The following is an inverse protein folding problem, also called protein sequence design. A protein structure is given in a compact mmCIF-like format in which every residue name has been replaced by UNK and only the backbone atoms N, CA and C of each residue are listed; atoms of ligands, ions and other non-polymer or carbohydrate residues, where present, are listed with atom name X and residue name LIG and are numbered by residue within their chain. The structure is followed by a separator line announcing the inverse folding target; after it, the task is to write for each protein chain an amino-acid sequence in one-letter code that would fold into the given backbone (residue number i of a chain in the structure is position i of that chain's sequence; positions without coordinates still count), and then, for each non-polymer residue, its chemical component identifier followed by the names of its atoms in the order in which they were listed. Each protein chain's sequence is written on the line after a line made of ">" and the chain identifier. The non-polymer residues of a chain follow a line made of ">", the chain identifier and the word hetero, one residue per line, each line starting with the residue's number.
data_IF_573311791173
#
_entry.id   IF_573311791173
#
_cell.length_a   1.000
_cell.length_b   1.000
_cell.length_c   1.000
_cell.angle_alpha   90.00
_cell.angle_beta   90.00
_cell.angle_gamma   90.00
#
_symmetry.space_group_name_H-M   'P 1'
#
loop_
_entity.id
_entity.type
_entity.pdbx_description
1 polymer ?
#
# COMPACT_ATOMS: atom_id res chain seq x y z
N UNK A 1 18.20 -15.41 -5.01
CA UNK A 1 17.10 -15.15 -5.57
C UNK A 1 17.34 -13.26 -5.57
N UNK A 2 17.34 -12.53 -6.52
CA UNK A 2 17.27 -11.36 -6.69
C UNK A 2 16.47 -10.23 -6.33
N UNK A 3 16.04 -9.44 -5.39
CA UNK A 3 14.81 -8.67 -5.06
C UNK A 3 15.22 -7.45 -5.65
N UNK A 4 14.16 -6.92 -6.59
CA UNK A 4 14.19 -5.65 -6.89
C UNK A 4 13.79 -4.79 -6.03
N UNK A 5 14.04 -3.14 -5.61
CA UNK A 5 13.33 -2.57 -4.93
C UNK A 5 12.97 -0.97 -5.96
N UNK A 6 12.48 -1.01 -7.03
CA UNK A 6 11.91 0.07 -7.96
C UNK A 6 11.10 1.20 -6.86
N UNK A 7 12.06 2.25 -7.06
CA UNK A 7 11.51 3.59 -6.55
C UNK A 7 12.10 4.83 -7.19
N UNK A 8 10.76 5.91 -6.56
CA UNK A 8 11.24 6.91 -7.54
C UNK A 8 11.68 8.43 -6.39
N UNK A 9 12.58 9.27 -6.44
CA UNK A 9 12.94 10.29 -5.76
C UNK A 9 13.49 11.24 -6.21
N UNK A 10 12.56 12.24 -5.49
CA UNK A 10 12.65 13.84 -6.18
C UNK A 10 14.08 14.37 -5.44
N UNK A 11 13.24 14.87 -4.18
CA UNK A 11 14.39 15.39 -2.84
C UNK A 11 14.98 14.44 -2.09
N UNK A 12 15.61 13.13 -2.85
CA UNK A 12 16.39 12.31 -1.97
C UNK A 12 16.07 11.74 -0.84
N UNK A 13 14.98 11.64 0.26
CA UNK A 13 14.14 11.18 0.99
C UNK A 13 14.01 9.48 0.92
N UNK A 14 13.01 9.10 -0.31
CA UNK A 14 13.24 7.76 -0.87
C UNK A 14 14.62 6.95 -1.00
N UNK A 15 15.42 7.56 -1.58
CA UNK A 15 16.75 7.26 -2.06
C UNK A 15 17.35 6.44 -1.15
N UNK A 16 17.49 7.63 0.12
CA UNK A 16 18.45 7.89 1.49
C UNK A 16 17.65 6.37 2.10
N UNK A 17 16.49 6.61 2.24
CA UNK A 17 15.50 5.23 2.88
C UNK A 17 16.01 3.74 2.19
N UNK A 18 16.05 3.89 0.70
CA UNK A 18 16.15 2.18 -0.33
C UNK A 18 17.25 2.11 -0.08
N UNK A 19 18.41 3.34 0.21
CA UNK A 19 19.66 2.40 0.06
C UNK A 19 19.78 2.09 1.73
N UNK A 20 19.68 2.83 2.95
CA UNK A 20 19.78 1.78 4.23
C UNK A 20 19.15 0.41 4.18
N UNK A 21 17.83 0.54 3.10
CA UNK A 21 17.21 -0.79 3.49
C UNK A 21 18.08 -1.74 2.49
N UNK A 22 18.05 -1.71 1.99
CA UNK A 22 19.11 -2.25 0.88
C UNK A 22 20.56 -2.74 1.74
N UNK A 23 21.03 -2.00 2.68
CA UNK A 23 22.37 -2.52 3.14
C UNK A 23 21.91 -2.95 4.47
N UNK A 24 20.89 -3.06 5.22
CA UNK A 24 20.19 -3.21 5.95
C UNK A 24 19.65 -5.04 5.56
N UNK A 25 19.29 -5.27 4.68
CA UNK A 25 18.72 -6.21 3.97
C UNK A 25 20.05 -7.36 3.57
N UNK A 26 20.91 -6.67 2.85
CA UNK A 26 21.54 -7.75 2.04
C UNK A 26 22.87 -8.45 3.16
N UNK A 27 22.71 -7.61 4.42
CA UNK A 27 23.56 -8.46 5.69
C UNK A 27 22.82 -9.47 6.01
N UNK A 28 21.93 -9.52 5.97
CA UNK A 28 20.69 -10.29 7.20
C UNK A 28 19.99 -11.19 6.29
N UNK A 29 20.43 -11.36 4.82
CA UNK A 29 18.98 -12.33 4.17
C UNK A 29 20.30 -12.99 3.21
N UNK A 30 19.79 -14.28 2.81
CA UNK A 30 19.44 -14.71 1.75
C UNK A 30 19.70 -14.42 0.34
N UNK A 31 18.47 -13.60 0.23
CA UNK A 31 18.31 -12.86 -0.95
C UNK A 31 19.09 -11.28 -1.20
N UNK A 32 19.59 -11.00 -2.36
CA UNK A 32 20.09 -10.46 -3.11
C UNK A 32 19.11 -8.89 -3.38
N UNK A 33 19.29 -8.27 -2.75
CA UNK A 33 18.59 -6.92 -2.96
C UNK A 33 19.21 -6.01 -3.65
N UNK A 34 18.52 -5.19 -4.68
CA UNK A 34 19.34 -4.36 -5.89
C UNK A 34 17.81 -3.04 -5.84
N UNK A 35 18.56 -2.16 -5.53
CA UNK A 35 17.71 -1.11 -5.78
C UNK A 35 17.53 -0.35 -6.88
N UNK A 36 16.96 0.01 -7.93
CA UNK A 36 16.86 0.73 -9.05
C UNK A 36 15.75 2.21 -8.81
N UNK A 37 16.21 3.20 -9.15
CA UNK A 37 15.62 4.22 -9.60
C UNK A 37 14.78 4.50 -10.61
N UNK A 38 14.11 5.00 -10.43
CA UNK A 38 13.07 5.50 -11.80
C UNK A 38 12.75 6.29 -12.03
N UNK A 39 13.20 7.19 -13.13
CA UNK A 39 13.05 8.22 -13.85
C UNK A 39 12.54 8.45 -15.68
N UNK A 40 12.19 9.38 -16.35
CA UNK A 40 11.83 9.94 -16.98
C UNK A 40 12.83 9.42 -18.61
N UNK A 41 14.30 9.23 -17.81
CA UNK A 41 14.99 8.43 -18.82
C UNK A 41 15.40 7.04 -18.95
N UNK A 42 15.00 6.14 -17.97
CA UNK A 42 14.88 4.86 -17.64
C UNK A 42 14.46 4.27 -18.95
N UNK A 43 15.28 2.57 -19.29
CA UNK A 43 14.89 2.20 -20.02
C UNK A 43 13.79 1.47 -19.79
N UNK A 44 13.24 1.07 -20.84
CA UNK A 44 12.12 0.65 -20.26
C UNK A 44 12.21 -1.68 -20.16
N UNK A 45 12.62 -1.99 -18.83
CA UNK A 45 13.23 -3.47 -18.70
C UNK A 45 12.06 -4.42 -18.53
N UNK A 46 11.41 -5.09 -18.90
CA UNK A 46 10.85 -6.17 -18.80
C UNK A 46 10.85 -6.87 -16.98
N UNK A 47 9.84 -6.42 -16.56
CA UNK A 47 10.14 -6.44 -14.71
C UNK A 47 9.51 -8.64 -14.54
N UNK A 48 10.33 -9.06 -15.38
CA UNK A 48 10.33 -10.86 -14.81
C UNK A 48 10.56 -11.39 -13.89
N UNK A 49 11.06 -11.02 -12.64
CA UNK A 49 11.17 -11.17 -11.33
C UNK A 49 10.58 -10.45 -10.11
N UNK A 50 9.99 -11.04 -8.97
CA UNK A 50 8.88 -10.22 -8.17
C UNK A 50 10.06 -9.13 -7.52
N UNK A 51 9.16 -7.73 -7.15
CA UNK A 51 9.88 -6.89 -6.68
C UNK A 51 8.98 -5.83 -5.73
N UNK A 52 9.63 -4.71 -4.94
CA UNK A 52 8.81 -3.90 -4.76
C UNK A 52 8.71 -2.71 -5.23
N UNK A 53 7.81 -1.66 -5.16
CA UNK A 53 8.25 -0.34 -5.44
C UNK A 53 7.83 0.65 -4.55
N UNK A 54 8.82 2.07 -4.68
CA UNK A 54 8.68 2.91 -3.39
C UNK A 54 8.09 3.71 -3.84
N UNK A 55 7.12 4.77 -3.44
CA UNK A 55 6.46 6.23 -4.20
C UNK A 55 6.37 6.76 -3.29
N UNK A 56 7.23 8.24 -3.28
CA UNK A 56 6.97 9.08 -2.55
C UNK A 56 5.67 10.05 -3.10
N UNK A 57 5.18 10.96 -1.88
CA UNK A 57 3.71 11.28 -1.98
C UNK A 57 4.15 12.86 -2.28
N UNK A 58 3.32 13.44 -3.77
CA UNK A 58 3.70 14.86 -4.15
C UNK A 58 2.35 15.15 -4.99
N UNK A 59 1.63 15.99 -4.61
CA UNK A 59 0.27 16.29 -4.76
C UNK A 59 0.42 18.11 -4.88
N UNK A 60 -0.87 18.41 -5.86
CA UNK A 60 -1.04 19.41 -6.31
C UNK A 60 -2.84 19.66 -5.83
N UNK A 61 -3.11 20.55 -4.71
CA UNK A 61 -4.89 20.72 -5.03
C UNK A 61 -5.08 19.72 -3.71
N UNK A 62 -6.60 19.69 -3.14
CA UNK A 62 -7.26 19.05 -2.48
C UNK A 62 -6.99 19.08 -1.37
N UNK A 63 -8.25 18.24 -0.61
CA UNK A 63 -8.11 17.97 1.07
C UNK A 63 -7.47 16.20 0.76
N UNK A 64 -7.39 15.46 -0.03
CA UNK A 64 -7.20 13.89 0.54
C UNK A 64 -8.67 12.94 -0.01
N UNK A 65 -9.63 13.87 0.86
CA UNK A 65 -11.15 13.22 1.03
C UNK A 65 -11.83 13.65 -0.34
N UNK A 66 -12.10 14.51 -0.89
CA UNK A 66 -12.76 14.94 -1.68
C UNK A 66 -12.38 15.44 -3.31
N UNK A 67 -12.83 15.94 -4.24
CA UNK A 67 -11.91 16.23 -5.63
C UNK A 67 -10.90 16.82 -5.51
N UNK A 68 -10.14 17.11 -6.63
CA UNK A 68 -8.90 18.36 -6.99
C UNK A 68 -7.71 17.91 -6.17
N UNK A 69 -7.61 17.08 -6.00
CA UNK A 69 -6.09 16.35 -6.05
C UNK A 69 -5.40 15.75 -6.89
N UNK A 70 -4.62 16.23 -7.28
CA UNK A 70 -3.42 15.58 -8.50
C UNK A 70 -2.47 15.27 -8.52
N UNK A 71 -2.40 14.30 -8.73
CA UNK A 71 0.30 13.33 -8.37
C UNK A 71 0.31 14.49 -9.23
N UNK A 72 1.62 14.57 -9.05
CA UNK A 72 2.87 15.61 -9.48
C UNK A 72 4.24 14.69 -9.01
N UNK A 73 5.01 14.91 -10.32
CA UNK A 73 6.40 14.44 -10.24
C UNK A 73 6.33 13.25 -10.39
N UNK A 74 5.59 12.39 -9.60
CA UNK A 74 5.89 10.98 -9.63
C UNK A 74 4.84 10.35 -10.72
N UNK A 75 4.52 10.62 -11.30
CA UNK A 75 3.64 10.10 -12.19
C UNK A 75 4.82 9.42 -13.35
N UNK A 76 6.16 9.37 -13.47
CA UNK A 76 6.93 8.36 -14.41
C UNK A 76 6.59 6.86 -13.47
N UNK A 77 6.78 7.11 -12.13
CA UNK A 77 6.98 5.24 -11.46
C UNK A 77 5.28 4.99 -11.61
N UNK A 78 4.34 5.41 -11.72
CA UNK A 78 2.80 4.40 -12.15
C UNK A 78 3.17 4.09 -13.95
N UNK A 79 3.85 5.31 -14.49
CA UNK A 79 3.57 5.01 -15.97
C UNK A 79 5.01 3.59 -16.22
N UNK A 80 5.55 3.92 -15.75
CA UNK A 80 6.74 2.68 -15.96
C UNK A 80 6.09 1.47 -15.21
N UNK A 81 5.57 1.43 -14.26
CA UNK A 81 5.12 0.20 -13.70
C UNK A 81 3.78 -0.61 -14.66
N UNK A 82 3.40 0.04 -14.71
CA UNK A 82 1.95 -0.04 -15.99
C UNK A 82 2.67 -0.47 -17.22
N UNK A 83 3.64 -0.31 -17.59
CA UNK A 83 4.05 -0.54 -18.91
C UNK A 83 4.72 -2.09 -18.65
N UNK A 84 5.68 -1.80 -17.58
CA UNK A 84 6.73 -3.13 -17.79
C UNK A 84 6.38 -4.24 -16.72
N UNK A 85 5.27 -4.18 -16.03
CA UNK A 85 4.94 -5.23 -14.86
C UNK A 85 3.92 -6.52 -15.63
N UNK A 86 4.12 -6.51 -17.03
CA UNK A 86 2.88 -7.29 -17.48
C UNK A 86 2.68 -8.50 -17.01
N UNK A 87 3.91 -9.12 -16.25
CA UNK A 87 4.06 -10.89 -15.74
C UNK A 87 3.16 -10.47 -13.93
N UNK A 88 3.18 -9.44 -13.26
CA UNK A 88 2.17 -8.88 -12.45
C UNK A 88 3.17 -9.34 -11.39
N UNK A 89 4.18 -9.21 -11.22
CA UNK A 89 5.51 -9.66 -10.34
C UNK A 89 5.65 -8.10 -8.99
N UNK A 90 4.73 -7.16 -9.27
CA UNK A 90 4.61 -6.34 -8.27
C UNK A 90 4.21 -7.10 -6.87
N UNK A 91 5.41 -7.12 -5.68
CA UNK A 91 4.26 -7.90 -4.44
C UNK A 91 3.92 -6.99 -4.00
N UNK A 92 4.04 -5.90 -3.48
CA UNK A 92 3.61 -4.70 -2.59
C UNK A 92 4.19 -3.58 -2.80
N UNK A 93 3.70 -2.27 -2.23
CA UNK A 93 4.11 -1.03 -2.22
C UNK A 93 4.57 -0.40 -0.76
N UNK A 94 5.65 0.88 -0.76
CA UNK A 94 6.00 1.04 0.46
C UNK A 94 5.23 2.68 -0.03
N UNK A 95 4.72 3.46 0.74
CA UNK A 95 5.05 4.98 0.82
C UNK A 95 6.08 5.55 1.68
N UNK A 96 6.11 6.84 1.23
CA UNK A 96 6.69 7.50 1.71
C UNK A 96 6.34 9.30 1.46
N UNK A 97 6.07 9.51 3.14
CA UNK A 97 4.59 10.83 3.19
C UNK A 97 5.52 11.70 3.53
N UNK A 98 4.59 12.88 4.32
CA UNK A 98 4.83 13.69 5.34
C UNK A 98 3.20 13.46 6.17
N UNK A 99 3.41 13.94 7.39
CA UNK A 99 2.09 13.47 8.52
C UNK A 99 1.08 14.41 8.59
N UNK A 100 2.20 15.68 8.29
CA UNK A 100 1.61 17.36 7.92
C UNK A 100 0.42 17.68 7.20
N UNK A 101 0.42 16.69 6.15
CA UNK A 101 -0.78 16.26 5.21
C UNK A 101 -2.13 15.58 5.58
N UNK A 102 -2.07 15.35 6.61
CA UNK A 102 -3.07 14.69 6.91
C UNK A 102 -3.84 13.22 6.15
N UNK A 103 -4.99 13.56 5.56
CA UNK A 103 -5.92 12.61 5.29
C UNK A 103 -4.97 12.46 3.44
N UNK A 104 -3.88 13.26 3.00
CA UNK A 104 -3.67 13.04 1.84
C UNK A 104 -1.92 12.48 2.29
N UNK A 105 -1.62 12.17 3.37
CA UNK A 105 -0.78 11.41 3.52
C UNK A 105 -0.43 9.92 3.10
N UNK A 106 0.41 9.23 2.16
CA UNK A 106 0.68 8.52 1.36
C UNK A 106 -0.25 8.17 0.50
N UNK A 107 -1.20 8.77 0.14
CA UNK A 107 -2.09 9.04 -0.76
C UNK A 107 -1.94 8.68 -2.38
N UNK A 108 -0.83 9.18 -2.81
CA UNK A 108 0.27 8.30 -3.82
C UNK A 108 0.04 6.51 -4.09
N UNK A 109 0.80 6.34 -2.57
CA UNK A 109 0.99 4.92 -2.36
C UNK A 109 -0.26 3.84 -2.42
N UNK A 110 -1.34 4.84 -1.56
CA UNK A 110 -2.30 3.78 -1.76
C UNK A 110 -3.26 3.49 -2.60
N UNK A 111 -3.33 4.97 -3.80
CA UNK A 111 -4.28 4.79 -5.23
C UNK A 111 -3.06 4.21 -6.04
N UNK A 112 -1.77 3.79 -6.07
CA UNK A 112 -0.91 2.66 -6.99
C UNK A 112 -1.47 1.64 -6.31
N UNK A 113 -1.73 1.26 -4.96
CA UNK A 113 -2.28 -0.23 -4.39
C UNK A 113 -3.23 -0.61 -5.12
N UNK A 114 -4.47 0.51 -4.90
CA UNK A 114 -5.57 -0.35 -5.55
C UNK A 114 -5.73 -0.30 -7.04
N UNK A 115 -4.95 0.49 -7.75
CA UNK A 115 -4.71 0.12 -9.17
C UNK A 115 -3.66 -0.93 -9.72
N UNK A 116 -2.82 -1.35 -9.34
CA UNK A 116 -2.09 -2.55 -9.17
C UNK A 116 -2.90 -4.15 -8.66
N UNK A 117 -3.83 -3.40 -7.14
CA UNK A 117 -4.21 -4.89 -6.80
C UNK A 117 -3.54 -5.35 -5.92
N UNK A 118 -1.82 -4.89 -5.51
CA UNK A 118 -1.41 -5.01 -4.60
C UNK A 118 -1.54 -4.56 -3.43
N UNK A 119 -1.20 -5.13 -1.89
CA UNK A 119 -0.81 -4.82 -0.86
C UNK A 119 -0.08 -3.37 -0.80
N UNK A 120 -0.40 -2.02 -0.15
CA UNK A 120 0.79 -1.24 0.41
C UNK A 120 1.06 -1.98 2.06
N UNK A 121 2.57 -2.29 1.69
CA UNK A 121 2.90 -3.68 3.25
C UNK A 121 3.83 -2.52 3.96
N UNK A 122 4.24 -1.22 4.02
CA UNK A 122 4.49 -0.41 4.27
C UNK A 122 5.02 1.23 4.09
N UNK A 123 5.04 1.82 5.27
CA UNK A 123 5.43 3.58 5.18
C UNK A 123 6.31 4.05 6.02
N UNK A 124 6.74 5.31 5.41
CA UNK A 124 7.54 5.84 6.86
C UNK A 124 7.52 7.18 6.10
N UNK A 125 7.52 8.36 7.35
CA UNK A 125 7.55 9.62 6.99
C UNK A 125 8.97 9.88 6.81
N UNK A 126 9.35 10.96 5.66
CA UNK A 126 10.09 11.54 5.08
C UNK A 126 11.47 10.80 4.84
N UNK A 127 12.67 10.80 5.40
CA UNK A 127 13.67 9.19 4.92
C UNK A 127 13.39 8.09 6.00
N UNK A 128 12.41 8.17 6.54
CA UNK A 128 12.36 7.38 7.39
C UNK A 128 13.46 7.09 8.66
N UNK A 129 12.90 5.86 9.69
CA UNK A 129 13.68 5.56 10.97
C UNK A 129 14.34 4.46 10.91
N UNK A 130 15.08 3.80 11.54
CA UNK A 130 15.41 2.44 11.83
C UNK A 130 15.06 1.84 11.98
N UNK A 131 13.61 1.53 13.01
CA UNK A 131 12.62 1.14 13.13
C UNK A 131 11.48 0.69 11.81
N UNK A 132 11.77 1.66 10.75
CA UNK A 132 11.11 1.92 9.67
C UNK A 132 11.95 0.67 8.43
N UNK A 133 12.86 0.51 8.81
CA UNK A 133 13.75 -0.10 7.92
C UNK A 133 13.44 -1.52 8.77
N UNK A 134 13.68 -1.80 9.82
CA UNK A 134 13.54 -3.02 10.19
C UNK A 134 12.34 -3.91 9.96
N UNK A 135 10.98 -3.07 10.11
CA UNK A 135 9.71 -3.31 10.11
C UNK A 135 9.42 -3.72 8.81
N UNK A 136 9.54 -2.68 7.84
CA UNK A 136 9.16 -2.96 6.19
C UNK A 136 9.82 -3.83 5.59
N UNK A 137 11.22 -4.43 6.22
CA UNK A 137 12.45 -6.00 5.89
C UNK A 137 11.20 -6.81 6.32
N UNK A 138 11.32 -6.82 7.18
CA UNK A 138 10.02 -8.34 7.82
C UNK A 138 8.87 -8.24 6.69
N UNK A 139 8.34 -6.80 6.77
CA UNK A 139 7.03 -6.92 6.04
C UNK A 139 7.34 -7.70 4.73
N UNK A 140 8.44 -7.18 3.74
CA UNK A 140 8.73 -7.55 2.34
C UNK A 140 9.48 -9.33 2.67
N UNK A 141 9.77 -9.84 3.98
CA UNK A 141 10.52 -11.03 4.04
C UNK A 141 9.08 -11.84 3.92
N UNK A 142 7.71 -11.33 4.56
CA UNK A 142 6.17 -11.97 5.15
C UNK A 142 6.24 -12.25 3.71
N UNK A 143 6.12 -11.10 3.12
CA UNK A 143 5.53 -10.96 1.59
C UNK A 143 6.29 -12.02 0.67
N UNK A 144 6.98 -11.88 0.29
CA UNK A 144 7.77 -13.30 -0.13
C UNK A 144 7.66 -14.29 -0.12
N UNK A 145 7.76 -15.27 1.32
CA UNK A 145 7.15 -16.59 1.40
C UNK A 145 5.95 -16.90 1.33
N UNK A 146 5.22 -15.52 1.38
CA UNK A 146 3.36 -15.85 0.83
C UNK A 146 3.42 -16.01 -0.40
N UNK A 147 4.11 -15.33 -1.38
CA UNK A 147 3.84 -15.08 -2.43
C UNK A 147 4.61 -16.87 -3.08
N UNK A 148 5.21 -17.46 -2.31
CA UNK A 148 5.40 -18.89 -2.55
C UNK A 148 5.26 -19.76 -2.05
N UNK A 149 4.48 -19.59 -1.40
CA UNK A 149 3.84 -20.47 -0.90
C UNK A 149 1.95 -20.51 -1.49
N UNK A 150 2.01 -21.11 -2.64
CA UNK A 150 0.63 -20.74 -3.27
C UNK A 150 0.38 -22.37 -3.94
N UNK A 151 0.25 -23.20 -2.83
CA UNK A 151 -0.84 -24.01 -2.92
C UNK A 151 -1.11 -25.03 -1.42
N UNK A 152 -2.16 -25.81 -0.92
CA UNK A 152 -2.24 -26.24 0.03
C UNK A 152 -2.50 -25.48 1.68
N UNK A 153 -3.62 -25.54 2.34
CA UNK A 153 -4.20 -25.21 3.49
C UNK A 153 -4.75 -23.65 3.30
N UNK A 154 -5.83 -23.45 2.33
CA UNK A 154 -7.20 -22.75 3.38
C UNK A 154 -7.74 -23.50 4.31
N UNK A 155 -6.85 -23.07 5.51
CA UNK A 155 -8.08 -23.47 6.60
C UNK A 155 -8.87 -21.90 6.39
N UNK A 156 -9.94 -21.87 6.36
CA UNK A 156 -11.07 -20.63 6.24
C UNK A 156 -10.67 -20.38 7.97
N UNK A 157 -10.26 -19.27 8.34
CA UNK A 157 -9.97 -18.81 9.62
C UNK A 157 -10.77 -17.52 9.40
N UNK A 158 -12.05 -18.08 10.33
CA UNK A 158 -12.73 -16.88 9.93
C UNK A 158 -12.36 -15.79 10.56
N UNK A 159 -12.01 -15.32 9.78
CA UNK A 159 -11.57 -13.44 10.26
C UNK A 159 -12.27 -12.68 10.87
N UNK A 160 -12.17 -12.34 12.10
CA UNK A 160 -12.72 -10.92 13.16
C UNK A 160 -12.40 -9.49 12.28
N UNK A 161 -13.59 -9.96 10.76
CA UNK A 161 -14.17 -8.80 10.32
C UNK A 161 -14.54 -7.54 10.74
N UNK A 162 -14.34 -6.63 11.10
CA UNK A 162 -15.36 -5.49 11.19
C UNK A 162 -15.23 -4.53 10.68
N UNK A 163 -16.48 -3.47 10.41
CA UNK A 163 -16.58 -2.77 9.16
C UNK A 163 -16.76 -1.37 10.17
N UNK A 164 -15.89 -0.32 9.48
CA UNK A 164 -16.35 1.61 9.54
C UNK A 164 -17.10 1.50 8.16
N UNK A 165 -18.51 2.03 9.00
CA UNK A 165 -19.59 2.92 7.62
C UNK A 165 -20.13 4.10 7.91
N UNK A 166 -19.86 4.85 6.81
CA UNK A 166 -20.68 6.22 6.47
C UNK A 166 -21.56 6.15 5.78
N UNK A 167 -22.86 6.20 6.53
CA UNK A 167 -24.41 5.81 5.52
C UNK A 167 -24.99 7.52 5.21
N UNK A 168 -25.15 7.11 3.75
CA UNK A 168 -25.93 8.49 3.20
C UNK A 168 -27.06 8.33 2.15
N UNK A 169 -27.96 8.35 2.45
CA UNK A 169 -29.17 7.85 1.40
C UNK A 169 -28.53 7.28 -0.39
N UNK A 170 -27.49 8.08 -0.63
CA UNK A 170 -27.16 7.58 -2.44
C UNK A 170 -25.78 7.54 -2.45
N UNK A 171 -24.61 7.73 -1.08
CA UNK A 171 -23.77 7.95 -1.41
C UNK A 171 -22.61 7.48 -0.02
N UNK A 172 -22.73 6.22 0.44
CA UNK A 172 -22.26 5.86 1.79
C UNK A 172 -20.80 5.38 0.97
N UNK A 173 -19.77 5.26 2.21
CA UNK A 173 -18.19 4.41 1.93
C UNK A 173 -18.27 4.14 3.12
N UNK A 174 -17.22 3.12 3.08
CA UNK A 174 -16.92 1.95 3.86
C UNK A 174 -15.43 1.38 3.87
N UNK A 175 -15.18 1.15 5.17
CA UNK A 175 -13.77 0.36 5.05
C UNK A 175 -13.89 -0.99 5.88
N UNK A 176 -12.90 -2.05 5.64
CA UNK A 176 -13.49 -3.43 6.26
C UNK A 176 -11.99 -3.30 6.27
N UNK A 177 -12.35 -3.95 7.95
CA UNK A 177 -10.34 -4.14 8.89
C UNK A 177 -10.69 -5.60 9.19
N UNK A 178 -9.64 -6.40 9.10
CA UNK A 178 -8.80 -7.57 9.74
C UNK A 178 -8.12 -6.94 10.68
N UNK A 179 -8.23 -7.48 11.95
CA UNK A 179 -7.57 -7.03 13.13
C UNK A 179 -6.48 -8.07 13.19
N UNK A 180 -7.18 -9.45 13.40
CA UNK A 180 -6.10 -10.35 13.31
C UNK A 180 -4.58 -10.68 12.15
N UNK A 181 -4.93 -10.67 11.16
CA UNK A 181 -4.38 -10.37 9.87
C UNK A 181 -3.73 -8.76 9.82
N UNK A 182 -4.24 -8.16 10.18
CA UNK A 182 -3.47 -6.30 10.43
C UNK A 182 -3.79 -5.73 9.00
N UNK A 183 -4.72 -6.08 7.94
CA UNK A 183 -5.31 -5.62 7.32
C UNK A 183 -6.22 -4.56 6.92
N UNK A 184 -6.25 -3.40 6.29
CA UNK A 184 -7.33 -2.68 5.96
C UNK A 184 -7.87 -2.37 4.62
N UNK A 185 -9.43 -2.25 4.03
CA UNK A 185 -9.33 -2.48 2.83
C UNK A 185 -9.14 -0.61 2.33
N UNK A 186 -9.21 -0.47 0.96
CA UNK A 186 -9.50 1.02 -0.14
C UNK A 186 -10.78 1.18 0.41
N UNK A 187 -11.01 2.66 0.72
CA UNK A 187 -12.31 2.76 0.87
C UNK A 187 -13.12 2.74 -0.66
N UNK A 188 -13.85 1.49 0.49
CA UNK A 188 -15.51 1.19 -0.82
C UNK A 188 -16.52 1.86 -0.75
N UNK A 189 -17.00 2.49 -2.36
CA UNK A 189 -18.11 2.74 -1.97
C UNK A 189 -19.57 1.82 -1.51
N UNK A 190 -20.13 2.00 -0.40
CA UNK A 190 -20.44 1.17 -0.38
C UNK A 190 -22.14 0.68 -0.74
N UNK A 191 -22.52 1.13 -1.90
CA UNK A 191 -23.18 0.91 -2.68
C UNK A 191 -22.65 -0.17 -3.73
N UNK A 192 -21.20 -0.52 -4.23
CA UNK A 192 -20.90 -1.24 -5.14
C UNK A 192 -20.47 -2.45 -4.09
N UNK A 193 -20.23 -2.85 -2.62
CA UNK A 193 -20.23 -3.96 -2.11
C UNK A 193 -21.24 -4.76 -1.55
N UNK A 194 -20.98 -5.84 -0.85
CA UNK A 194 -21.91 -6.10 -0.07
C UNK A 194 -21.46 -6.94 1.62
N UNK A 195 -21.89 -6.43 1.92
CA UNK A 195 -21.62 -6.42 3.73
C UNK A 195 -22.64 -7.02 4.53
N UNK A 196 -22.83 -8.00 3.71
CA UNK A 196 -23.93 -8.97 4.95
C UNK A 196 -23.40 -9.83 5.56
N UNK A 197 -22.34 -10.55 5.23
CA UNK A 197 -21.38 -11.42 6.26
C UNK A 197 -20.76 -10.56 7.23
N UNK A 198 -20.54 -9.64 7.28
CA UNK A 198 -19.71 -8.50 8.40
C UNK A 198 -20.99 -8.52 9.28
N UNK A 199 -20.90 -8.51 10.29
CA UNK A 199 -21.47 -8.33 11.42
C UNK A 199 -21.59 -6.86 12.79
N UNK A 200 -20.11 -6.92 12.64
CA UNK A 200 -19.40 -6.07 13.61
C UNK A 200 -19.16 -4.54 12.74
N UNK A 201 -20.35 -4.17 12.65
CA UNK A 201 -20.36 -2.62 12.02
C UNK A 201 -20.34 -1.18 13.18
N UNK A 202 -19.68 -0.69 12.72
CA UNK A 202 -19.88 0.80 13.64
C UNK A 202 -19.78 1.92 12.42
N UNK A 203 -21.01 2.66 12.57
CA UNK A 203 -21.33 3.91 11.82
C UNK A 203 -21.05 4.76 12.44
N UNK A 204 -20.19 5.79 11.36
CA UNK A 204 -20.11 7.50 11.59
C UNK A 204 -20.23 8.25 10.90
N UNK A 205 -20.08 9.18 11.54
CA UNK A 205 -20.98 10.76 11.66
C UNK A 205 -20.74 11.32 10.06
N UNK A 206 -19.39 11.38 9.82
CA UNK A 206 -18.86 11.85 8.29
C UNK A 206 -17.87 11.03 7.73
N UNK A 207 -17.69 10.76 6.63
CA UNK A 207 -16.78 10.80 5.61
C UNK A 207 -15.29 11.00 6.26
N UNK A 208 -14.84 11.62 6.49
CA UNK A 208 -13.65 12.37 7.19
C UNK A 208 -13.08 11.36 8.57
N UNK A 209 -14.23 10.62 9.03
CA UNK A 209 -13.62 9.91 10.24
C UNK A 209 -13.36 8.78 9.62
N UNK A 210 -13.62 8.03 8.32
CA UNK A 210 -13.26 6.46 7.74
C UNK A 210 -12.08 7.23 7.16
N UNK A 211 -11.36 8.48 6.68
CA UNK A 211 -10.52 8.12 5.99
C UNK A 211 -9.17 8.51 7.21
N UNK A 212 -9.43 9.35 8.45
CA UNK A 212 -8.68 9.18 9.63
C UNK A 212 -8.56 8.03 10.11
N UNK A 213 -9.57 7.12 10.64
CA UNK A 213 -9.23 5.73 10.93
C UNK A 213 -8.43 4.83 9.91
N UNK A 214 -8.75 4.65 9.08
CA UNK A 214 -7.87 4.28 7.57
C UNK A 214 -6.46 4.82 8.01
N UNK A 215 -6.04 5.92 7.46
CA UNK A 215 -4.51 6.61 7.97
C UNK A 215 -4.49 6.21 9.72
N UNK A 216 -5.04 5.85 10.18
CA UNK A 216 -4.40 5.94 11.38
C UNK A 216 -4.05 4.19 11.34
N UNK A 217 -4.80 3.34 11.20
CA UNK A 217 -4.71 2.21 10.79
C UNK A 217 -3.18 1.77 10.22
N UNK A 218 -3.23 2.42 8.98
CA UNK A 218 -1.87 2.40 8.52
C UNK A 218 -0.78 2.61 8.45
N UNK A 219 -0.67 4.44 9.08
CA UNK A 219 0.57 5.30 9.46
C UNK A 219 0.74 5.11 11.12
N UNK A 220 0.07 4.79 12.00
CA UNK A 220 0.09 4.92 13.70
C UNK A 220 0.33 3.12 13.82
N UNK A 221 -0.33 2.80 13.74
CA UNK A 221 -0.86 0.98 13.77
C UNK A 221 -0.05 -0.14 12.77
N UNK A 222 0.51 0.41 11.83
CA UNK A 222 0.99 -0.46 10.90
C UNK A 222 0.28 -1.29 9.98
N UNK A 223 -0.68 -1.52 9.98
CA UNK A 223 -1.63 -2.41 9.37
C UNK A 223 -1.33 -2.39 7.69
N UNK A 224 -1.43 -3.42 7.38
CA UNK A 224 -1.28 -3.39 5.61
C UNK A 224 -2.58 -2.91 4.92
N UNK A 225 -2.43 -1.82 3.87
CA UNK A 225 -3.49 -1.64 3.32
C UNK A 225 -3.77 -2.63 2.05
N UNK A 226 -4.52 -3.59 1.94
CA UNK A 226 -4.86 -4.27 0.73
C UNK A 226 -6.37 -3.97 -0.07
N UNK A 227 -5.49 -3.79 -1.19
CA UNK A 227 -7.28 -3.98 -2.00
C UNK A 227 -8.09 -5.22 -2.04
N UNK A 228 -9.38 -4.98 -1.69
CA UNK A 228 -10.22 -5.76 -2.45
C UNK A 228 -10.84 -5.76 -3.92
N UNK A 229 -10.67 -7.00 -4.23
CA UNK A 229 -10.92 -7.46 -5.75
C UNK A 229 -12.22 -7.23 -6.60
N UNK A 230 -13.27 -7.65 -5.83
CA UNK A 230 -14.73 -8.09 -5.52
C UNK A 230 -15.58 -7.93 -4.54
N UNK A 231 -17.11 -7.83 -5.22
CA UNK A 231 -18.54 -7.70 -3.91
C UNK A 231 -18.36 -8.49 -2.60
N UNK A 232 -17.61 -9.41 -2.72
CA UNK A 232 -16.81 -10.19 -1.69
C UNK A 232 -15.50 -9.55 -0.91
N UNK A 233 -16.00 -9.31 0.30
CA UNK A 233 -14.88 -8.79 1.10
C UNK A 233 -13.48 -9.22 1.71
N UNK A 234 -12.97 -10.36 1.00
CA UNK A 234 -12.04 -10.71 1.32
C UNK A 234 -10.46 -10.10 0.85
N UNK A 235 -9.57 -10.39 1.79
CA UNK A 235 -8.23 -9.74 1.39
C UNK A 235 -7.96 -11.06 1.11
N UNK A 236 -7.20 -10.51 -0.37
CA UNK A 236 -6.51 -12.23 -0.82
C UNK A 236 -5.01 -11.35 -0.99
#
# INVERSE_FOLDING_TARGET
>A
MNIQLLYTSIAGNTKNFVNRLTTYANAQSTYIFTPIEISDVSDDIELTTPFFAFVPTYLDGGNGIHSGVKEIMTNGLMEYLSLNDTNHQLLGLIGSGNKNFNAQYLLTARRYATHFNVPMIGEYELRGTQADIERIYQNILRRLTTSTTSASDTTQIQSNLRMLLFEQEQHGEAIVIDDDARYVSQILPADQHQFEHITNITTVTSPENIYTEQINLIANEHYWMCPIKKKSLTFK
#
